data_IF_331493747991
#
_entry.id   IF_331493747991
#
_cell.length_a   1.000
_cell.length_b   1.000
_cell.length_c   1.000
_cell.angle_alpha   90.00
_cell.angle_beta   90.00
_cell.angle_gamma   90.00
#
_symmetry.space_group_name_H-M   'P 1'
#
loop_
_entity.id
_entity.type
_entity.pdbx_description
1 polymer ?
#
# COMPACT_ATOMS: atom_id res chain seq x y z
N UNK A 1 9.88 6.69 -6.28
CA UNK A 1 9.02 6.49 -5.26
C UNK A 1 7.26 6.73 -5.48
N UNK A 2 6.70 5.92 -5.74
CA UNK A 2 5.46 5.90 -6.21
C UNK A 2 4.08 5.93 -5.42
N UNK A 3 3.99 7.56 -5.63
CA UNK A 3 2.70 8.02 -4.78
C UNK A 3 1.33 7.82 -5.38
N UNK A 4 0.43 6.72 -5.29
CA UNK A 4 -0.55 6.06 -5.50
C UNK A 4 -1.92 6.70 -5.27
N UNK A 5 -2.91 7.55 -5.17
CA UNK A 5 -4.20 8.06 -5.05
C UNK A 5 -5.17 6.82 -5.42
N UNK A 6 -5.08 6.52 -3.59
CA UNK A 6 -6.90 4.89 -3.77
C UNK A 6 -7.80 5.31 -3.29
N UNK A 7 -8.88 5.34 -4.36
CA UNK A 7 -10.16 5.62 -3.93
C UNK A 7 -11.19 4.24 -3.70
N UNK A 8 -11.80 3.71 -2.74
CA UNK A 8 -12.30 2.51 -2.27
C UNK A 8 -13.90 2.99 -2.07
N UNK A 9 -14.61 3.23 -2.75
CA UNK A 9 -16.29 3.17 -2.73
C UNK A 9 -16.80 2.35 -1.93
N UNK A 10 -17.74 2.34 -1.26
CA UNK A 10 -18.58 1.25 -0.21
C UNK A 10 -17.87 1.22 1.45
N UNK A 11 -16.37 1.86 1.58
CA UNK A 11 -15.94 1.84 2.98
C UNK A 11 -15.72 2.74 3.77
N UNK A 12 -15.01 2.62 4.57
CA UNK A 12 -14.73 3.58 5.91
C UNK A 12 -13.40 4.07 5.05
N UNK A 13 -12.89 3.53 3.74
CA UNK A 13 -11.73 4.15 3.03
C UNK A 13 -12.38 4.85 1.87
N UNK A 14 -13.22 5.30 1.62
CA UNK A 14 -14.33 6.14 0.89
C UNK A 14 -13.64 7.53 0.75
N UNK A 15 -13.17 8.31 0.14
CA UNK A 15 -12.95 9.42 0.29
C UNK A 15 -11.32 9.85 0.63
N UNK A 16 -10.72 9.00 0.97
CA UNK A 16 -9.22 9.20 1.74
C UNK A 16 -8.47 9.11 0.93
N UNK A 17 -7.47 9.50 0.69
CA UNK A 17 -6.37 9.61 -0.25
C UNK A 17 -4.73 8.99 0.86
N UNK A 18 -4.58 7.87 0.19
CA UNK A 18 -3.70 7.18 1.17
C UNK A 18 -2.22 7.32 -0.22
N UNK A 19 -1.22 7.29 0.66
CA UNK A 19 0.08 7.36 -0.02
C UNK A 19 0.64 6.30 0.34
N UNK A 20 1.77 5.46 -1.15
CA UNK A 20 2.99 4.44 -0.30
C UNK A 20 3.89 4.96 -0.88
N UNK A 21 4.95 3.74 -1.09
CA UNK A 21 6.44 3.90 -1.51
C UNK A 21 6.29 1.96 -2.10
N UNK A 22 6.67 2.02 -3.05
CA UNK A 22 7.48 0.70 -3.87
C UNK A 22 8.93 0.71 -3.51
N UNK A 23 9.68 -0.31 -3.20
CA UNK A 23 11.15 -0.24 -3.30
C UNK A 23 11.88 -1.59 -4.07
N UNK A 24 11.99 -1.61 -5.29
CA UNK A 24 12.61 -2.54 -5.99
C UNK A 24 14.16 -2.90 -5.73
N UNK A 25 14.35 -3.86 -4.70
CA UNK A 25 15.64 -4.18 -4.72
C UNK A 25 16.25 -4.43 -5.68
N UNK A 26 17.77 -5.12 -5.67
CA UNK A 26 18.92 -5.40 -6.57
C UNK A 26 18.12 -6.76 -7.38
N UNK A 27 17.53 -7.58 -6.47
CA UNK A 27 17.06 -8.75 -6.90
C UNK A 27 15.61 -8.80 -7.34
N UNK A 28 14.90 -7.59 -7.84
CA UNK A 28 13.75 -7.36 -8.49
C UNK A 28 13.72 -7.57 -10.30
N UNK A 29 13.33 -8.62 -10.81
CA UNK A 29 11.64 -9.13 -10.52
C UNK A 29 12.01 -10.08 -9.56
N UNK A 30 13.18 -11.28 -9.51
CA UNK A 30 12.82 -12.06 -9.21
C UNK A 30 12.54 -12.51 -7.11
N UNK A 31 12.52 -11.22 -6.92
CA UNK A 31 12.43 -11.41 -5.72
C UNK A 31 11.33 -9.45 -4.83
N UNK A 32 9.75 -9.95 -4.90
CA UNK A 32 9.26 -9.30 -4.86
C UNK A 32 9.72 -7.57 -4.00
N UNK A 33 9.01 -6.40 -4.70
CA UNK A 33 9.20 -5.25 -4.25
C UNK A 33 8.59 -4.89 -2.92
N UNK A 34 9.39 -4.35 -1.88
CA UNK A 34 9.49 -3.75 -0.87
C UNK A 34 8.65 -2.73 -0.45
N UNK A 35 6.86 -2.69 0.06
CA UNK A 35 5.90 -2.12 -0.21
C UNK A 35 5.93 -1.48 1.51
N UNK A 36 5.87 0.24 1.34
CA UNK A 36 5.27 0.58 2.71
C UNK A 36 4.73 1.89 2.16
N UNK A 37 3.57 1.85 3.28
CA UNK A 37 2.37 3.07 3.18
C UNK A 37 2.72 4.13 3.96
N UNK A 38 2.90 5.41 3.56
CA UNK A 38 3.22 6.82 3.89
C UNK A 38 2.35 7.59 4.52
N UNK A 39 1.02 6.91 3.85
CA UNK A 39 -0.35 7.33 4.79
C UNK A 39 -0.67 6.23 6.09
N UNK A 40 -0.88 7.14 6.93
CA UNK A 40 -1.59 5.95 8.07
C UNK A 40 -2.66 5.13 7.47
N UNK A 41 -2.62 4.09 7.65
CA UNK A 41 -3.91 3.16 7.27
C UNK A 41 -3.91 1.61 8.01
N UNK A 42 -4.89 1.40 8.85
CA UNK A 42 -5.30 0.44 9.13
C UNK A 42 -5.88 -0.32 8.77
N UNK A 43 -5.00 -1.63 8.48
CA UNK A 43 -5.39 -2.70 7.55
C UNK A 43 -4.62 -4.15 7.83
N UNK A 44 -4.70 -5.37 7.91
CA UNK A 44 -4.99 -6.68 8.39
C UNK A 44 -3.33 -6.90 8.03
N UNK A 45 -2.92 -6.45 6.58
CA UNK A 45 -1.71 -7.28 5.40
C UNK A 45 -0.39 -5.92 6.38
N UNK A 46 -0.96 -5.25 7.10
CA UNK A 46 0.40 -3.54 7.11
C UNK A 46 0.27 -3.59 8.87
N UNK A 47 1.50 -3.60 8.90
CA UNK A 47 2.61 -3.21 10.09
C UNK A 47 1.80 -1.79 10.76
N UNK A 48 1.14 -1.84 11.28
CA UNK A 48 0.49 -0.34 11.90
C UNK A 48 1.51 0.66 12.20
N UNK A 49 2.70 0.14 12.93
CA UNK A 49 3.94 0.78 13.44
C UNK A 49 5.11 1.29 12.61
N UNK A 50 5.42 0.65 11.84
CA UNK A 50 6.26 0.79 10.33
C UNK A 50 5.41 1.18 9.22
N UNK A 51 4.40 0.79 8.47
CA UNK A 51 3.54 0.91 7.25
C UNK A 51 3.88 0.14 5.95
N UNK A 52 5.07 -0.89 6.73
CA UNK A 52 5.29 -1.89 5.48
C UNK A 52 4.26 -2.63 5.38
N UNK A 53 3.79 -3.10 4.11
CA UNK A 53 3.28 -4.60 4.12
C UNK A 53 3.67 -5.93 4.57
N UNK A 54 3.50 -6.53 5.44
CA UNK A 54 3.74 -7.94 5.81
C UNK A 54 4.14 -8.80 4.47
N UNK A 55 4.63 -9.41 4.27
CA UNK A 55 4.70 -10.19 3.01
C UNK A 55 3.84 -11.95 3.44
N UNK A 56 4.42 -12.33 4.93
CA UNK A 56 3.01 -13.33 5.83
C UNK A 56 1.91 -13.27 4.94
N UNK A 57 1.43 -11.80 5.48
CA UNK A 57 -0.16 -11.53 5.35
C UNK A 57 -0.74 -10.81 4.29
N UNK A 58 0.05 -10.73 3.45
CA UNK A 58 -0.21 -10.84 1.75
C UNK A 58 0.25 -11.48 0.95
N UNK A 59 -0.48 -12.68 -0.01
CA UNK A 59 -0.48 -13.98 -0.46
C UNK A 59 0.50 -13.47 -1.63
N UNK A 60 0.22 -12.07 -2.55
CA UNK A 60 0.72 -11.78 -3.92
C UNK A 60 2.56 -11.51 -3.50
N UNK A 61 2.75 -11.12 -1.94
CA UNK A 61 4.13 -11.05 -1.61
C UNK A 61 4.97 -11.86 -1.53
N UNK A 62 4.02 -13.16 -0.46
CA UNK A 62 4.37 -14.45 0.15
C UNK A 62 4.99 -15.24 -1.18
N UNK A 63 3.75 -15.06 -2.37
CA UNK A 63 4.37 -16.46 -2.81
C UNK A 63 4.73 -15.82 -4.73
N UNK A 64 5.73 -14.93 -4.45
CA UNK A 64 6.03 -13.37 -5.43
C UNK A 64 6.73 -14.61 -6.74
N UNK A 65 6.00 -13.96 -7.73
CA UNK A 65 6.49 -14.44 -9.62
C UNK A 65 6.50 -13.40 -10.38
N UNK A 66 7.64 -13.57 -10.90
CA UNK A 66 8.40 -13.08 -11.33
C UNK A 66 7.50 -11.86 -12.61
N UNK A 67 6.54 -12.94 -13.18
CA UNK A 67 5.01 -12.57 -14.19
C UNK A 67 3.93 -11.32 -13.28
N UNK A 68 4.44 -11.13 -12.02
CA UNK A 68 3.57 -10.36 -11.19
C UNK A 68 4.36 -8.62 -11.30
N UNK A 69 3.30 -8.00 -11.44
CA UNK A 69 3.57 -6.25 -11.89
C UNK A 69 3.30 -5.68 -10.93
N UNK A 70 3.95 -4.19 -10.78
CA UNK A 70 2.94 -3.08 -9.32
C UNK A 70 1.75 -3.01 -9.83
N UNK A 71 0.92 -3.00 -10.78
CA UNK A 71 -0.45 -3.02 -10.95
C UNK A 71 -1.20 -3.99 -10.09
N UNK A 72 -0.76 -5.61 -9.95
CA UNK A 72 -0.76 -6.92 -9.88
C UNK A 72 -1.01 -6.09 -8.30
N UNK A 73 0.18 -5.96 -7.80
CA UNK A 73 0.45 -5.30 -6.08
C UNK A 73 -0.98 -4.47 -5.55
N UNK A 74 -1.20 -3.50 -6.45
CA UNK A 74 -2.20 -2.49 -5.63
C UNK A 74 -3.96 -2.64 -5.96
N UNK A 75 -3.63 -3.29 -7.47
CA UNK A 75 -5.04 -4.46 -7.62
C UNK A 75 -5.17 -5.39 -6.08
N UNK A 76 -4.42 -6.06 -5.54
CA UNK A 76 -4.50 -6.94 -4.86
C UNK A 76 -4.98 -5.93 -3.21
N UNK A 77 -4.17 -5.12 -3.07
CA UNK A 77 -4.47 -3.57 -1.82
C UNK A 77 -5.90 -3.31 -1.77
N UNK A 78 -6.17 -3.34 -3.33
CA UNK A 78 -7.29 -2.38 -2.84
C UNK A 78 -8.78 -3.61 -2.84
N UNK A 79 -8.05 -4.75 -3.31
CA UNK A 79 -9.35 -5.49 -2.74
C UNK A 79 -9.45 -5.94 -1.50
N UNK A 80 -7.79 -6.07 -0.74
CA UNK A 80 -7.87 -6.21 1.14
C UNK A 80 -8.33 -4.86 1.42
N UNK A 81 -8.61 -3.64 0.99
CA UNK A 81 -9.26 -2.59 1.52
C UNK A 81 -11.13 -2.89 1.29
N UNK A 82 -11.66 -3.53 0.37
CA UNK A 82 -12.59 -3.93 0.25
C UNK A 82 -12.79 -5.49 1.36
N UNK A 83 -11.97 -5.84 2.23
CA UNK A 83 -12.54 -7.44 2.61
C UNK A 83 -12.95 -7.13 3.61
N UNK A 84 -13.94 -8.35 3.94
CA UNK A 84 -15.07 -8.16 5.10
C UNK A 84 -13.89 -7.59 6.21
N UNK A 85 -12.51 -8.01 6.47
CA UNK A 85 -12.09 -7.72 7.81
C UNK A 85 -11.73 -6.47 7.92
N UNK A 86 -11.30 -5.30 7.07
CA UNK A 86 -11.19 -4.62 6.85
C UNK A 86 -12.34 -3.01 6.48
N UNK A 87 -13.39 -3.67 5.83
CA UNK A 87 -14.06 -2.62 5.25
C UNK A 87 -14.92 -1.82 6.26
N UNK A 88 -14.88 -1.89 7.80
CA UNK A 88 -14.92 -1.64 8.87
C UNK A 88 -14.27 -1.16 9.88
N UNK A 89 -13.04 -1.65 9.65
CA UNK A 89 -11.50 -1.20 10.39
C UNK A 89 -11.84 0.08 10.77
N UNK A 90 -11.77 0.76 11.77
CA UNK A 90 -11.88 2.40 12.52
C UNK A 90 -10.02 2.86 11.42
N UNK A 91 -10.35 3.83 10.81
CA UNK A 91 -8.94 4.20 10.25
C UNK A 91 -8.81 5.63 11.02
N UNK A 92 -7.12 5.90 11.36
CA UNK A 92 -6.92 7.12 12.18
C UNK A 92 -7.37 8.64 10.88
N UNK A 93 -7.42 9.88 11.54
CA UNK A 93 -7.89 10.83 10.93
C UNK A 93 -6.54 11.53 9.59
N UNK A 94 -7.43 11.88 8.83
CA UNK A 94 -6.69 12.00 7.57
C UNK A 94 -5.99 13.17 7.94
N UNK A 95 -4.43 13.16 7.26
CA UNK A 95 -3.52 14.13 7.61
C UNK A 95 -2.57 14.20 8.46
N UNK A 96 -2.42 12.92 9.28
CA UNK A 96 -1.36 12.58 10.44
C UNK A 96 -0.20 12.40 9.53
N UNK A 97 0.18 13.10 8.30
CA UNK A 97 1.56 12.79 7.31
C UNK A 97 2.94 12.76 8.52
N UNK A 98 2.64 13.74 9.74
CA UNK A 98 3.85 14.17 10.55
C UNK A 98 4.51 12.95 10.59
N UNK A 99 6.06 12.90 10.63
CA UNK A 99 7.46 12.17 10.87
C UNK A 99 7.78 11.11 10.58
N UNK A 100 7.26 10.56 9.08
CA UNK A 100 7.95 9.23 8.32
C UNK A 100 8.96 10.36 7.57
N UNK A 101 10.01 10.49 7.96
CA UNK A 101 11.27 11.13 7.47
C UNK A 101 11.80 10.39 6.45
N UNK A 102 11.77 9.95 5.12
CA UNK A 102 12.52 9.84 4.40
C UNK A 102 12.92 10.46 2.87
N UNK A 103 14.37 10.44 2.84
CA UNK A 103 14.85 11.47 1.73
C UNK A 103 14.16 12.07 0.49
N UNK A 104 14.58 13.21 -0.01
CA UNK A 104 14.06 13.50 -1.58
C UNK A 104 13.95 12.44 -2.58
N UNK A 105 12.81 12.13 -2.92
CA UNK A 105 12.60 11.30 -4.40
C UNK A 105 11.76 11.78 -5.30
N UNK A 106 11.82 11.93 -6.07
CA UNK A 106 10.68 12.28 -7.80
C UNK A 106 9.34 11.94 -7.54
N UNK A 107 8.45 12.60 -7.83
CA UNK A 107 6.94 12.57 -7.28
C UNK A 107 6.34 12.19 -9.01
N UNK A 108 5.73 11.03 -9.25
CA UNK A 108 5.13 10.48 -9.59
C UNK A 108 3.79 10.20 -9.69
N UNK A 109 2.64 10.92 -10.14
CA UNK A 109 1.30 10.94 -9.97
C UNK A 109 0.98 10.31 -11.06
N UNK A 110 0.21 8.71 -10.62
CA UNK A 110 -0.49 7.60 -11.11
C UNK A 110 -2.14 7.79 -10.80
N UNK A 111 -3.03 8.43 -11.47
CA UNK A 111 -4.30 8.32 -10.81
C UNK A 111 -5.18 6.94 -11.96
N UNK A 112 -5.32 5.54 -11.16
CA UNK A 112 -6.27 4.39 -11.75
C UNK A 112 -7.42 4.66 -11.56
N UNK A 113 -8.04 5.12 -12.53
CA UNK A 113 -9.68 5.60 -12.39
C UNK A 113 -10.44 4.46 -12.79
#
# INVERSE_FOLDING_TARGET
MLVMTFTACQTVHEGRIYQLKLFCGKEYPDHPPSVKFQTRINMSCINQETGVVEPSLFPLLSDWKCEYTMEDILMQLKKEMISLQNRKLVQPAEGNEENRVDQKGLVLKCCIL
#
